data_IF_133941711764
#
_entry.id   IF_133941711764
#
_cell.length_a   1.000
_cell.length_b   1.000
_cell.length_c   1.000
_cell.angle_alpha   90.00
_cell.angle_beta   90.00
_cell.angle_gamma   90.00
#
_symmetry.space_group_name_H-M   'P 1'
#
loop_
_entity.id
_entity.type
_entity.pdbx_description
1 polymer ?
#
# COMPACT_ATOMS: atom_id res chain seq x y z
N UNK A 1 27.77 44.91 -26.73
CA UNK A 1 28.57 44.18 -27.05
C UNK A 1 28.87 42.65 -25.67
N UNK A 2 28.10 41.72 -26.15
CA UNK A 2 28.21 40.75 -25.65
C UNK A 2 28.51 40.63 -24.31
N UNK A 3 28.16 40.67 -23.01
CA UNK A 3 28.50 39.59 -21.66
C UNK A 3 27.56 38.24 -21.58
N UNK A 4 27.77 36.95 -22.02
CA UNK A 4 26.84 36.22 -21.59
C UNK A 4 26.95 35.66 -19.88
N UNK A 5 25.60 35.76 -19.19
CA UNK A 5 25.75 35.00 -18.37
C UNK A 5 24.67 33.48 -18.12
N UNK A 6 26.00 32.44 -17.70
CA UNK A 6 26.14 31.12 -17.39
C UNK A 6 24.86 30.76 -16.88
N UNK A 7 24.08 29.64 -16.67
CA UNK A 7 22.63 29.01 -15.61
C UNK A 7 23.15 29.23 -14.31
N UNK A 8 21.75 29.33 -13.59
CA UNK A 8 21.25 28.48 -12.33
C UNK A 8 19.90 27.95 -12.74
N UNK A 9 19.54 27.01 -13.22
CA UNK A 9 18.41 25.98 -12.45
C UNK A 9 18.48 25.29 -11.07
N UNK A 10 18.47 25.93 -10.25
CA UNK A 10 18.09 24.95 -9.24
C UNK A 10 16.99 24.33 -8.84
N UNK A 11 16.97 22.99 -8.88
CA UNK A 11 15.78 22.01 -8.80
C UNK A 11 15.95 21.98 -7.07
N UNK A 12 15.20 22.21 -6.97
CA UNK A 12 14.55 22.04 -4.84
C UNK A 12 14.74 20.51 -4.85
N UNK A 13 15.27 19.63 -5.02
CA UNK A 13 14.89 18.48 -4.25
C UNK A 13 15.71 18.43 -2.75
N UNK A 14 14.43 18.28 -1.77
CA UNK A 14 15.12 17.92 -0.31
C UNK A 14 13.75 17.83 0.46
N UNK A 15 13.41 16.80 1.60
CA UNK A 15 14.55 16.14 2.00
C UNK A 15 13.86 14.79 2.58
N UNK A 16 13.89 13.29 1.79
CA UNK A 16 13.95 12.21 2.86
C UNK A 16 15.01 12.40 3.95
N UNK A 17 14.90 12.27 5.16
CA UNK A 17 15.80 11.90 6.00
C UNK A 17 16.08 10.67 6.03
N UNK A 18 17.08 10.18 6.08
CA UNK A 18 17.88 8.74 6.04
C UNK A 18 18.61 8.78 7.43
N UNK A 19 18.45 7.51 8.19
CA UNK A 19 19.18 6.50 8.93
C UNK A 19 20.18 6.53 8.14
N UNK A 20 21.26 6.69 9.62
CA UNK A 20 22.55 6.23 9.18
C UNK A 20 22.89 4.57 9.36
N UNK A 21 24.03 4.16 8.32
CA UNK A 21 24.87 3.52 8.34
C UNK A 21 25.98 3.26 7.26
N UNK A 22 27.16 3.74 7.00
CA UNK A 22 27.84 3.82 6.15
C UNK A 22 28.56 2.66 5.68
N UNK A 23 28.23 2.66 4.30
CA UNK A 23 28.60 1.41 3.35
C UNK A 23 29.04 1.87 2.08
N UNK A 24 30.11 2.37 1.52
CA UNK A 24 29.79 2.80 0.04
C UNK A 24 29.53 2.05 -1.05
N UNK A 25 28.36 1.90 -1.69
CA UNK A 25 28.13 1.33 -2.77
C UNK A 25 27.94 2.30 -4.03
N UNK A 26 29.04 1.82 -4.95
CA UNK A 26 28.82 2.81 -6.18
C UNK A 26 27.32 3.07 -6.64
N UNK A 27 27.28 3.92 -7.57
CA UNK A 27 25.65 4.43 -7.67
C UNK A 27 25.38 3.40 -8.77
N UNK A 28 23.94 2.88 -8.38
CA UNK A 28 23.08 2.08 -9.79
C UNK A 28 22.13 3.89 -9.26
N UNK A 29 21.65 4.55 -10.32
CA UNK A 29 21.20 5.95 -10.10
C UNK A 29 19.76 5.54 -10.00
N UNK A 30 19.26 5.87 -8.70
CA UNK A 30 17.91 5.79 -8.29
C UNK A 30 16.93 6.57 -9.89
N UNK A 31 16.08 5.79 -10.66
CA UNK A 31 15.45 6.21 -11.52
C UNK A 31 14.63 6.80 -10.39
N UNK A 32 14.09 8.41 -10.95
CA UNK A 32 13.15 8.99 -10.41
C UNK A 32 11.90 8.23 -10.57
N UNK A 33 11.11 7.89 -9.74
CA UNK A 33 9.34 7.78 -9.60
C UNK A 33 9.19 8.35 -11.48
N UNK A 34 8.55 7.89 -12.28
CA UNK A 34 7.62 8.85 -13.16
C UNK A 34 6.30 9.53 -12.36
N UNK A 35 5.96 10.56 -13.15
CA UNK A 35 4.83 11.38 -12.38
C UNK A 35 4.61 11.98 -14.36
N UNK A 36 2.52 11.48 -14.00
CA UNK A 36 1.87 12.11 -14.47
C UNK A 36 1.06 13.25 -13.72
N UNK A 37 0.95 14.19 -15.03
CA UNK A 37 0.32 15.17 -14.69
C UNK A 37 1.55 16.12 -14.75
N UNK A 38 1.01 17.34 -13.83
CA UNK A 38 0.18 18.08 -12.90
C UNK A 38 -1.23 18.14 -14.14
N UNK A 39 -2.48 17.63 -13.49
CA UNK A 39 -3.60 17.79 -14.29
C UNK A 39 -4.19 19.58 -13.24
N UNK A 40 -4.61 20.41 -14.23
CA UNK A 40 -4.84 21.53 -13.77
C UNK A 40 -6.08 22.04 -13.32
N UNK A 41 -6.92 23.28 -12.66
CA UNK A 41 -8.18 23.39 -13.43
C UNK A 41 -8.36 24.60 -11.86
N UNK A 42 -9.52 25.35 -12.21
CA UNK A 42 -9.42 26.64 -11.37
C UNK A 42 -11.21 26.82 -11.46
N UNK A 43 -11.24 27.98 -10.01
CA UNK A 43 -12.53 28.18 -9.42
C UNK A 43 -12.02 29.58 -9.19
N UNK A 44 -13.42 30.39 -9.39
CA UNK A 44 -13.33 31.84 -8.53
C UNK A 44 -12.89 32.10 -6.95
N UNK A 45 -12.37 30.73 -6.12
CA UNK A 45 -12.17 30.81 -5.16
C UNK A 45 -10.22 30.52 -5.22
N UNK A 46 -10.30 29.45 -6.30
CA UNK A 46 -9.09 28.51 -5.77
C UNK A 46 -8.42 28.15 -7.30
N UNK A 47 -6.96 27.82 -7.13
CA UNK A 47 -6.44 27.29 -8.13
C UNK A 47 -6.25 26.23 -7.52
N UNK A 48 -6.24 24.57 -9.12
CA UNK A 48 -5.74 23.39 -8.16
C UNK A 48 -5.14 22.68 -8.97
N UNK A 49 -4.03 21.50 -8.55
CA UNK A 49 -3.30 20.66 -9.52
C UNK A 49 -3.85 19.40 -9.19
N UNK A 50 -3.45 18.26 -9.76
CA UNK A 50 -3.50 17.34 -9.51
C UNK A 50 -2.26 16.29 -10.12
N UNK A 51 -1.38 15.36 -9.06
CA UNK A 51 0.09 14.71 -9.77
C UNK A 51 -0.17 13.08 -9.70
N UNK A 52 -0.01 12.26 -10.38
CA UNK A 52 0.52 10.82 -9.96
C UNK A 52 1.57 9.93 -9.96
N UNK A 53 2.03 10.28 -8.77
CA UNK A 53 3.30 9.44 -9.17
C UNK A 53 3.72 7.82 -8.72
N UNK A 54 4.62 7.35 -8.32
CA UNK A 54 4.77 5.63 -7.89
C UNK A 54 5.93 5.57 -8.32
N UNK A 55 6.28 4.34 -7.53
CA UNK A 55 7.87 3.60 -7.82
C UNK A 55 7.99 2.92 -9.02
N UNK A 56 6.86 2.27 -9.41
CA UNK A 56 6.25 1.43 -10.07
C UNK A 56 5.66 1.80 -11.37
N UNK A 57 5.58 3.35 -11.75
CA UNK A 57 4.72 4.29 -12.47
C UNK A 57 5.67 4.85 -13.75
N UNK A 58 5.78 3.69 -14.99
CA UNK A 58 6.30 3.98 -15.59
C UNK A 58 6.11 4.81 -17.13
N UNK A 59 6.85 5.44 -17.97
CA UNK A 59 5.47 5.87 -19.04
C UNK A 59 3.95 5.88 -18.79
N UNK A 60 3.46 6.39 -17.61
CA UNK A 60 1.86 6.59 -17.27
C UNK A 60 1.42 5.59 -16.62
N UNK A 61 2.05 3.95 -17.08
CA UNK A 61 1.39 2.79 -16.66
C UNK A 61 1.82 2.65 -15.67
N UNK A 62 1.38 1.50 -15.23
CA UNK A 62 1.35 0.93 -13.38
C UNK A 62 0.47 0.12 -13.49
N UNK A 63 1.41 -1.17 -12.80
CA UNK A 63 0.94 -2.60 -12.47
C UNK A 63 -0.59 -2.40 -11.21
N UNK A 64 -1.03 -3.10 -11.55
CA UNK A 64 -2.27 -3.31 -10.57
C UNK A 64 -1.72 -4.19 -9.49
N UNK A 65 -2.02 -3.88 -8.11
CA UNK A 65 -1.59 -4.10 -6.61
C UNK A 65 -0.81 -3.42 -6.44
N UNK A 66 0.19 -2.56 -7.40
CA UNK A 66 0.95 -1.56 -6.56
C UNK A 66 0.23 -0.18 -5.97
N UNK A 67 1.39 0.75 -5.26
CA UNK A 67 1.01 1.84 -4.71
C UNK A 67 1.44 3.11 -5.81
N UNK A 68 0.52 4.05 -6.04
CA UNK A 68 0.99 5.32 -6.46
C UNK A 68 0.10 6.27 -4.86
N UNK A 69 1.10 7.29 -5.44
CA UNK A 69 0.64 8.62 -4.53
C UNK A 69 0.11 9.29 -5.01
N UNK A 70 -0.76 10.60 -4.28
CA UNK A 70 -1.91 11.51 -5.49
C UNK A 70 -1.09 12.53 -4.67
N UNK A 71 -0.71 13.45 -5.23
CA UNK A 71 -0.39 15.12 -4.96
C UNK A 71 -1.56 15.86 -5.77
N UNK A 72 -2.10 16.60 -4.66
CA UNK A 72 -3.04 17.67 -4.55
C UNK A 72 -2.79 18.70 -4.58
N UNK A 73 -2.54 20.09 -5.48
CA UNK A 73 -1.85 21.34 -4.36
C UNK A 73 -3.48 21.98 -5.04
N UNK A 74 -3.44 23.25 -3.56
CA UNK A 74 -4.93 23.93 -3.62
C UNK A 74 -4.10 25.41 -3.37
N UNK A 75 -4.36 26.40 -4.54
CA UNK A 75 -3.97 27.75 -3.79
C UNK A 75 -5.20 28.26 -3.76
N UNK A 76 -5.40 29.51 -2.83
CA UNK A 76 -6.56 30.68 -3.21
C UNK A 76 -6.12 31.73 -4.17
N UNK A 77 -6.88 32.31 -4.67
CA UNK A 77 -6.77 33.45 -5.52
C UNK A 77 -7.08 34.80 -4.97
N UNK A 78 -7.16 34.76 -4.18
CA UNK A 78 -8.28 36.21 -2.91
C UNK A 78 -8.52 35.87 -1.57
N UNK A 79 -8.58 36.19 -1.10
CA UNK A 79 -8.92 36.48 0.42
C UNK A 79 -9.72 35.51 1.13
N UNK A 80 -10.12 34.42 0.14
CA UNK A 80 -10.49 33.01 0.61
C UNK A 80 -9.92 32.32 1.11
N UNK A 81 -10.44 31.83 2.14
CA UNK A 81 -9.64 30.59 2.91
C UNK A 81 -10.06 29.18 2.59
N UNK A 82 -9.33 28.27 3.03
CA UNK A 82 -9.66 26.92 2.34
C UNK A 82 -10.21 26.19 3.44
N UNK A 83 -11.21 25.57 4.21
CA UNK A 83 -11.55 25.00 5.23
C UNK A 83 -11.40 23.24 5.24
N UNK A 84 -11.44 22.55 4.02
CA UNK A 84 -11.37 20.85 3.74
C UNK A 84 -10.52 21.18 2.07
N UNK A 85 -9.74 19.97 2.47
CA UNK A 85 -10.20 19.14 0.82
C UNK A 85 -10.09 17.59 1.11
N UNK A 86 -10.64 17.17 -0.14
CA UNK A 86 -11.19 16.07 -0.02
C UNK A 86 -10.88 16.02 -1.46
N UNK A 87 -10.12 14.63 -1.74
CA UNK A 87 -9.20 13.87 -2.30
C UNK A 87 -11.23 12.51 -2.97
N UNK A 88 -11.25 12.67 -4.42
CA UNK A 88 -12.11 11.72 -4.79
C UNK A 88 -11.82 10.81 -5.71
N UNK A 89 -11.51 9.63 -5.58
CA UNK A 89 -10.87 8.37 -6.58
C UNK A 89 -11.83 7.49 -6.45
N UNK A 90 -11.93 6.80 -7.99
CA UNK A 90 -12.33 5.50 -8.20
C UNK A 90 -12.69 4.47 -7.28
N UNK A 91 -13.40 3.54 -6.73
CA UNK A 91 -13.25 2.78 -5.77
C UNK A 91 -12.50 2.01 -5.35
N UNK A 92 -11.93 1.74 -6.70
CA UNK A 92 -10.88 0.30 -6.45
C UNK A 92 -9.36 0.98 -6.27
N UNK A 93 -9.35 1.96 -5.81
CA UNK A 93 -8.02 3.02 -5.76
C UNK A 93 -8.63 2.95 -3.55
N UNK A 94 -7.69 1.90 -3.14
CA UNK A 94 -8.28 2.01 -1.37
C UNK A 94 -7.07 2.88 -0.93
N UNK A 95 -7.27 3.84 0.16
CA UNK A 95 -6.51 5.00 0.55
C UNK A 95 -5.24 3.92 1.52
N UNK A 96 -4.01 4.06 0.97
CA UNK A 96 -2.98 3.82 2.11
C UNK A 96 -3.54 4.13 3.92
N UNK A 97 -3.55 3.17 4.94
CA UNK A 97 -3.88 3.58 6.31
C UNK A 97 -2.41 4.53 6.49
N UNK A 98 -2.45 5.63 7.46
CA UNK A 98 -1.39 6.46 7.63
C UNK A 98 -0.41 6.87 6.49
N UNK A 99 -0.66 7.32 5.54
CA UNK A 99 0.31 8.06 3.85
C UNK A 99 -0.09 9.43 4.04
N UNK A 100 -1.03 9.74 4.66
CA UNK A 100 -1.80 11.64 4.53
C UNK A 100 -0.34 12.12 4.95
N UNK A 101 0.08 12.96 4.30
CA UNK A 101 0.84 14.31 4.51
C UNK A 101 0.60 15.65 3.37
N UNK A 102 0.37 16.60 4.18
CA UNK A 102 -0.10 18.02 3.93
C UNK A 102 1.14 19.03 4.66
N UNK A 103 1.21 20.00 3.77
CA UNK A 103 1.99 21.10 3.82
C UNK A 103 0.96 22.67 3.77
N UNK A 104 1.02 22.57 4.66
CA UNK A 104 0.20 24.10 4.99
C UNK A 104 0.93 25.67 5.91
N UNK A 105 1.38 26.60 4.79
CA UNK A 105 2.04 27.96 5.60
C UNK A 105 3.53 27.47 5.80
N UNK A 106 4.53 26.82 5.01
CA UNK A 106 5.45 25.91 5.37
C UNK A 106 5.60 24.81 6.38
N UNK A 107 4.67 24.60 7.16
CA UNK A 107 4.48 23.60 8.41
C UNK A 107 4.20 22.20 7.49
N UNK A 108 4.76 20.89 7.61
CA UNK A 108 3.90 19.75 7.44
C UNK A 108 3.41 18.98 8.32
N UNK A 109 2.65 18.38 8.13
CA UNK A 109 1.77 17.39 9.21
C UNK A 109 1.10 16.51 8.58
N UNK A 110 1.17 15.37 9.64
CA UNK A 110 1.08 13.47 8.91
C UNK A 110 -0.06 13.25 9.82
N UNK A 111 -0.67 12.13 9.22
CA UNK A 111 -1.66 11.07 10.04
C UNK A 111 -1.28 10.12 10.51
N UNK A 112 0.13 9.76 10.16
CA UNK A 112 1.29 8.77 10.44
C UNK A 112 1.72 9.15 11.68
N UNK A 113 1.12 8.43 12.91
CA UNK A 113 1.99 8.12 14.66
C UNK A 113 3.06 7.90 14.14
N UNK A 114 3.85 7.56 13.47
CA UNK A 114 5.43 7.02 13.57
C UNK A 114 6.48 8.44 12.74
N UNK A 115 5.53 9.11 11.93
CA UNK A 115 6.20 9.82 10.83
C UNK A 115 7.27 11.00 11.33
N UNK A 116 8.40 11.38 11.15
CA UNK A 116 8.52 12.62 11.35
C UNK A 116 7.63 13.99 10.60
N UNK A 117 6.82 14.98 11.84
CA UNK A 117 6.18 16.43 11.64
C UNK A 117 5.38 16.31 12.95
N UNK A 118 4.26 17.20 12.36
CA UNK A 118 2.72 17.25 13.01
C UNK A 118 1.89 16.75 13.03
N UNK A 119 1.93 15.16 14.25
CA UNK A 119 0.95 14.86 13.99
C UNK A 119 -0.59 14.80 14.05
N UNK A 120 -0.96 14.68 13.16
CA UNK A 120 -3.10 15.06 13.18
C UNK A 120 -3.58 14.24 12.63
N UNK A 121 -3.30 12.63 13.60
CA UNK A 121 -4.23 11.70 12.60
C UNK A 121 -5.99 11.56 12.55
N UNK A 122 -6.42 12.49 13.49
CA UNK A 122 -7.83 13.04 13.46
C UNK A 122 -8.50 14.11 12.64
N UNK A 123 -7.57 14.31 11.63
CA UNK A 123 -7.54 15.33 11.27
C UNK A 123 -7.91 15.08 9.75
N UNK A 124 -7.72 13.28 9.64
CA UNK A 124 -7.69 12.60 8.29
C UNK A 124 -8.81 11.84 8.37
N UNK A 125 -9.87 11.77 7.55
CA UNK A 125 -10.52 10.35 7.47
C UNK A 125 -10.81 9.62 6.05
N UNK A 126 -11.68 8.83 5.99
CA UNK A 126 -11.29 8.36 4.49
C UNK A 126 -12.52 6.81 4.12
N UNK A 127 -13.21 6.69 2.99
CA UNK A 127 -14.11 5.97 2.73
C UNK A 127 -13.87 5.51 1.73
N UNK A 128 -14.76 4.55 1.69
CA UNK A 128 -14.73 3.98 -0.48
C UNK A 128 -14.76 4.91 -1.21
N UNK A 129 -13.68 5.43 -2.57
CA UNK A 129 -13.46 6.56 -3.17
C UNK A 129 -13.58 7.71 -2.75
N UNK A 130 -12.60 8.05 -1.72
CA UNK A 130 -12.81 9.37 -1.06
C UNK A 130 -11.61 9.30 0.27
N UNK A 131 -10.71 10.50 0.38
CA UNK A 131 -10.20 10.78 1.27
C UNK A 131 -10.13 12.40 2.09
N UNK A 132 -10.03 12.65 3.00
CA UNK A 132 -10.60 14.11 3.03
C UNK A 132 -9.52 14.69 4.56
N UNK A 133 -9.13 15.73 4.04
CA UNK A 133 -8.28 16.41 5.23
C UNK A 133 -9.28 17.56 5.44
N UNK A 134 -9.76 17.12 6.61
CA UNK A 134 -10.84 18.35 7.62
C UNK A 134 -9.73 18.70 8.92
N UNK A 135 -9.26 19.86 9.48
CA UNK A 135 -9.10 20.27 10.13
C UNK A 135 -10.17 20.73 10.83
N UNK A 136 -9.97 21.01 12.73
CA UNK A 136 -11.04 21.72 13.23
C UNK A 136 -11.37 22.90 13.02
N UNK A 137 -12.63 23.43 13.37
CA UNK A 137 -13.43 24.71 12.42
C UNK A 137 -12.77 26.20 12.91
N UNK A 138 -11.40 26.52 13.30
CA UNK A 138 -10.43 27.50 13.04
C UNK A 138 -9.19 27.15 12.06
N UNK A 139 -9.07 26.42 11.69
CA UNK A 139 -7.90 26.01 10.51
C UNK A 139 -7.85 26.51 9.27
N UNK A 140 -8.19 27.50 9.13
CA UNK A 140 -8.09 27.59 7.21
C UNK A 140 -7.40 28.19 6.47
N UNK A 141 -6.51 27.79 5.36
CA UNK A 141 -5.47 27.53 4.95
C UNK A 141 -5.44 28.39 3.22
N UNK A 142 -4.38 29.24 3.01
CA UNK A 142 -4.17 29.57 2.16
C UNK A 142 -3.51 28.92 0.85
N UNK A 143 -3.01 27.91 1.12
CA UNK A 143 -2.54 27.12 0.38
C UNK A 143 -2.35 25.78 1.12
N UNK A 144 -2.52 24.40 0.36
CA UNK A 144 -2.43 23.30 0.80
C UNK A 144 -1.83 22.21 0.01
N UNK A 145 -0.72 21.55 -0.01
CA UNK A 145 -0.49 20.50 -0.76
C UNK A 145 -0.48 19.19 0.37
N UNK A 146 -0.53 18.64 -0.58
CA UNK A 146 -1.47 17.27 0.46
C UNK A 146 -1.04 15.92 -1.00
N UNK A 147 -0.26 14.94 -0.53
CA UNK A 147 -0.05 13.89 -0.88
C UNK A 147 -0.80 12.41 -0.08
N UNK A 148 -1.46 11.70 -0.70
CA UNK A 148 -1.88 10.04 -0.27
C UNK A 148 -1.64 9.10 -0.60
N UNK A 149 -1.20 7.99 -0.32
CA UNK A 149 -0.85 6.91 -1.26
C UNK A 149 -2.55 5.80 -1.32
N UNK A 150 -2.47 4.91 -2.35
CA UNK A 150 -3.51 4.40 -2.55
C UNK A 150 -2.56 3.28 -3.45
N UNK A 151 -3.67 1.92 -2.96
CA UNK A 151 -2.98 0.81 -2.97
C UNK A 151 -4.20 0.59 -4.29
N UNK A 152 -3.43 0.38 -5.92
CA UNK A 152 -4.55 0.18 -6.99
C UNK A 152 -5.03 -1.64 -6.85
N UNK A 153 -6.26 -1.69 -6.97
CA UNK A 153 -6.98 -2.31 -7.33
C UNK A 153 -8.00 -2.82 -8.03
N UNK A 154 -7.55 -1.92 -9.83
CA UNK A 154 -8.56 -1.59 -10.84
C UNK A 154 -8.36 -2.23 -11.89
N UNK A 155 -9.52 -2.50 -12.51
CA UNK A 155 -9.29 -3.11 -13.69
C UNK A 155 -8.18 -2.76 -14.78
N UNK A 156 -7.42 -3.67 -15.55
CA UNK A 156 -6.45 -3.18 -16.29
C UNK A 156 -6.95 -2.34 -17.78
N UNK A 157 -6.22 -1.22 -17.93
CA UNK A 157 -6.72 -0.13 -18.63
C UNK A 157 -6.35 1.14 -18.42
N UNK A 158 -7.27 2.24 -19.52
CA UNK A 158 -7.08 3.68 -18.57
C UNK A 158 -7.93 3.92 -17.41
N UNK A 159 -7.03 4.55 -16.43
CA UNK A 159 -7.97 4.68 -15.19
C UNK A 159 -8.02 6.24 -15.18
N UNK A 160 -8.89 6.89 -14.84
CA UNK A 160 -8.72 8.37 -14.47
C UNK A 160 -8.90 8.44 -13.13
N UNK A 161 -8.01 9.06 -12.69
CA UNK A 161 -7.07 8.93 -11.18
C UNK A 161 -8.38 10.01 -10.04
N UNK A 162 -9.77 10.78 -10.22
CA UNK A 162 -10.32 10.86 -9.86
C UNK A 162 -10.34 12.07 -9.57
N UNK A 163 -10.58 13.46 -9.02
CA UNK A 163 -10.78 14.22 -9.17
C UNK A 163 -10.56 15.15 -7.25
N UNK A 164 -10.74 16.12 -7.44
CA UNK A 164 -11.13 17.06 -6.30
C UNK A 164 -12.24 17.75 -5.49
N UNK A 165 -12.38 17.50 -4.34
CA UNK A 165 -13.57 18.61 -3.59
C UNK A 165 -13.07 19.57 -2.44
N UNK A 166 -13.67 20.71 -2.25
CA UNK A 166 -12.90 21.14 -1.16
C UNK A 166 -14.20 22.22 -0.80
N UNK A 167 -13.57 23.01 0.43
CA UNK A 167 -14.68 24.21 0.90
C UNK A 167 -13.97 25.27 1.24
N UNK A 168 -14.36 26.26 0.42
CA UNK A 168 -13.84 28.02 0.92
C UNK A 168 -14.88 28.43 2.08
N UNK A 169 -14.08 29.48 1.94
CA UNK A 169 -14.80 30.58 2.77
C UNK A 169 -15.91 31.87 1.74
N UNK A 170 -15.60 31.29 0.40
CA UNK A 170 -16.48 31.80 -0.61
C UNK A 170 -17.73 30.87 -0.86
N UNK A 171 -19.01 32.04 -0.57
CA UNK A 171 -20.38 30.98 -0.41
C UNK A 171 -21.00 30.33 -2.26
N UNK A 172 -20.14 30.73 -2.75
CA UNK A 172 -20.49 30.76 -4.46
C UNK A 172 -19.90 29.76 -5.01
N UNK A 173 -18.59 29.11 -4.10
CA UNK A 173 -18.34 27.99 -5.08
C UNK A 173 -18.44 26.99 -4.97
N UNK A 174 -19.22 26.07 -5.61
CA UNK A 174 -19.41 24.59 -5.74
C UNK A 174 -18.11 23.40 -5.21
N UNK A 175 -16.75 23.96 -5.31
CA UNK A 175 -16.11 22.95 -5.03
C UNK A 175 -15.60 21.86 -5.69
N UNK A 176 -16.39 21.65 -5.96
CA UNK A 176 -16.12 19.83 -6.88
C UNK A 176 -16.30 19.81 -7.88
N UNK A 177 -14.92 18.96 -8.45
CA UNK A 177 -14.04 18.97 -9.28
C UNK A 177 -14.06 17.01 -9.83
N UNK A 178 -14.70 16.19 -9.75
CA UNK A 178 -14.99 14.70 -9.89
C UNK A 178 -13.80 13.97 -10.48
N UNK A 179 -13.47 14.67 -11.85
CA UNK A 179 -12.67 14.15 -13.17
C UNK A 179 -11.68 14.66 -13.48
N UNK A 180 -10.90 15.84 -12.29
CA UNK A 180 -9.62 16.62 -12.89
C UNK A 180 -8.33 15.87 -12.75
N UNK A 181 -8.29 14.69 -12.30
CA UNK A 181 -6.84 13.70 -12.40
C UNK A 181 -6.65 13.54 -13.76
N UNK A 182 -5.21 13.43 -13.78
CA UNK A 182 -4.67 12.55 -14.79
C UNK A 182 -5.11 11.26 -14.74
N UNK A 183 -5.21 10.97 -16.24
CA UNK A 183 -5.36 8.87 -16.58
C UNK A 183 -4.10 8.61 -16.54
N UNK A 184 -3.96 7.68 -15.79
CA UNK A 184 -2.90 6.24 -15.94
C UNK A 184 -3.47 5.25 -16.31
N UNK A 185 -2.12 4.14 -17.00
CA UNK A 185 -2.72 3.15 -17.47
C UNK A 185 -2.09 1.76 -16.79
N UNK A 186 -3.41 1.26 -15.97
CA UNK A 186 -3.20 0.07 -15.01
C UNK A 186 -2.77 -1.07 -16.26
N UNK A 187 -2.00 -1.70 -15.99
CA UNK A 187 -1.43 -3.27 -16.40
C UNK A 187 -1.65 -4.38 -15.73
N UNK A 188 -1.91 -5.40 -15.95
CA UNK A 188 -1.45 -6.67 -15.13
C UNK A 188 -0.23 -6.46 -14.13
N UNK A 189 -1.27 -6.45 -12.80
CA UNK A 189 -0.08 -6.94 -11.70
C UNK A 189 1.18 -7.75 -12.14
N UNK A 190 1.97 -7.82 -11.30
CA UNK A 190 3.05 -9.68 -10.95
C UNK A 190 1.77 -10.67 -10.40
N UNK A 191 2.07 -11.58 -10.80
CA UNK A 191 1.42 -12.89 -10.73
C UNK A 191 1.91 -13.39 -9.40
N UNK A 192 1.44 -13.80 -7.90
CA UNK A 192 2.11 -13.86 -6.68
C UNK A 192 0.77 -14.51 -5.81
N UNK A 193 1.70 -15.23 -4.59
CA UNK A 193 0.94 -15.79 -3.31
C UNK A 193 1.52 -15.11 -2.48
N UNK A 194 0.18 -14.90 -1.37
CA UNK A 194 0.59 -14.61 -0.22
C UNK A 194 0.29 -15.18 1.18
N UNK A 195 1.16 -15.21 1.79
CA UNK A 195 0.39 -16.01 3.14
C UNK A 195 0.19 -15.64 4.46
N UNK A 196 -0.98 -15.52 5.24
CA UNK A 196 -1.11 -14.98 6.34
C UNK A 196 -1.50 -15.83 7.45
N UNK A 197 -1.21 -16.16 8.56
CA UNK A 197 0.20 -15.32 9.33
C UNK A 197 1.16 -15.93 8.54
N UNK A 198 2.28 -14.94 8.24
CA UNK A 198 3.66 -15.39 7.95
C UNK A 198 4.53 -16.17 8.68
N UNK A 199 4.49 -16.46 9.48
CA UNK A 199 4.92 -17.06 10.88
C UNK A 199 3.27 -18.40 11.18
N UNK A 200 3.54 -19.10 10.07
CA UNK A 200 2.33 -20.18 10.04
C UNK A 200 2.75 -21.59 11.14
N UNK A 201 2.18 -21.88 11.76
CA UNK A 201 2.23 -23.06 12.53
C UNK A 201 1.12 -23.69 12.34
N UNK A 202 1.80 -25.18 12.26
CA UNK A 202 0.37 -26.18 12.37
C UNK A 202 -0.24 -26.22 12.87
N UNK A 203 -1.73 -26.98 12.46
CA UNK A 203 -3.13 -27.05 12.75
C UNK A 203 -3.75 -25.43 13.44
N UNK A 204 -3.32 -24.59 12.93
CA UNK A 204 -3.69 -23.08 12.61
C UNK A 204 -3.78 -22.83 11.41
N UNK A 205 -4.80 -21.73 11.20
CA UNK A 205 -5.37 -21.53 9.98
C UNK A 205 -4.55 -20.94 9.59
N UNK A 206 -4.00 -21.18 7.97
CA UNK A 206 -3.48 -20.70 7.03
C UNK A 206 -4.34 -19.74 6.01
N UNK A 207 -4.27 -18.40 6.09
CA UNK A 207 -4.95 -17.75 4.94
C UNK A 207 -3.81 -17.44 3.40
N UNK A 208 -4.07 -18.28 2.68
CA UNK A 208 -3.09 -18.33 1.52
C UNK A 208 -4.29 -17.07 0.25
N UNK A 209 -3.21 -16.11 -0.45
CA UNK A 209 -4.28 -15.41 -1.30
C UNK A 209 -3.06 -15.02 -2.57
N UNK A 210 -3.83 -15.54 -3.77
CA UNK A 210 -3.56 -15.33 -4.55
C UNK A 210 -3.77 -13.85 -5.50
N UNK A 211 -2.41 -13.15 -5.90
CA UNK A 211 -3.15 -11.93 -6.33
C UNK A 211 -2.47 -11.94 -8.05
N UNK A 212 -3.37 -10.65 -8.75
CA UNK A 212 -3.14 -10.79 -10.13
C UNK A 212 -2.94 -11.94 -10.82
N UNK A 213 -3.35 -13.04 -10.68
CA UNK A 213 -3.20 -14.19 -11.51
C UNK A 213 -3.78 -13.57 -13.31
N UNK A 214 -2.82 -14.52 -14.34
CA UNK A 214 -3.35 -14.25 -15.12
C UNK A 214 -4.63 -14.84 -15.71
N UNK A 215 -5.50 -14.53 -15.85
CA UNK A 215 -7.06 -15.05 -15.90
C UNK A 215 -8.37 -14.04 -15.80
N UNK A 216 -9.41 -14.06 -15.87
CA UNK A 216 -10.66 -13.56 -16.10
C UNK A 216 -11.50 -13.92 -14.73
N UNK A 217 -12.52 -13.09 -14.18
CA UNK A 217 -13.44 -13.30 -12.78
C UNK A 217 -13.96 -14.46 -13.29
N UNK A 218 -14.27 -15.41 -12.53
CA UNK A 218 -14.99 -16.86 -12.65
C UNK A 218 -14.10 -18.02 -12.87
N UNK A 219 -12.82 -17.34 -13.42
CA UNK A 219 -11.68 -18.55 -14.11
C UNK A 219 -11.53 -19.69 -12.55
N UNK A 220 -11.47 -20.55 -13.35
CA UNK A 220 -10.91 -21.47 -11.82
C UNK A 220 -9.60 -21.78 -11.27
N UNK A 221 -9.61 -21.63 -10.18
CA UNK A 221 -8.20 -21.57 -9.09
C UNK A 221 -7.73 -23.07 -8.36
N UNK A 222 -7.05 -23.92 -8.59
CA UNK A 222 -6.71 -25.19 -7.72
C UNK A 222 -5.37 -24.78 -7.20
N UNK A 223 -5.44 -25.12 -5.67
CA UNK A 223 -3.80 -24.48 -4.85
C UNK A 223 -3.83 -26.10 -4.80
N UNK A 224 -2.32 -25.97 -5.25
CA UNK A 224 -1.78 -27.13 -4.61
C UNK A 224 -0.34 -27.04 -3.99
N UNK A 225 0.37 -28.26 -3.47
CA UNK A 225 1.78 -28.25 -2.96
C UNK A 225 1.60 -29.90 -2.81
N UNK A 226 3.06 -30.19 -3.29
CA UNK A 226 3.99 -30.92 -3.74
C UNK A 226 2.96 -32.07 -5.24
N UNK A 227 2.44 -31.49 -5.68
CA UNK A 227 1.43 -32.06 -6.44
C UNK A 227 0.00 -32.48 -5.90
N UNK A 228 -0.19 -32.48 -4.90
CA UNK A 228 -1.58 -32.55 -3.98
C UNK A 228 -2.40 -31.57 -4.04
N UNK A 229 -3.77 -31.52 -4.07
CA UNK A 229 -4.66 -30.28 -4.02
C UNK A 229 -4.57 -29.83 -2.35
N UNK A 230 -4.25 -29.09 -1.80
CA UNK A 230 -4.54 -27.96 -0.37
C UNK A 230 -5.63 -28.78 0.00
N UNK A 231 -6.39 -29.10 1.18
CA UNK A 231 -7.63 -29.45 1.99
C UNK A 231 -8.64 -28.16 1.91
N UNK A 232 -9.48 -28.06 0.78
CA UNK A 232 -10.19 -26.94 0.76
C UNK A 232 -9.74 -25.85 -0.18
N UNK A 233 -8.68 -25.88 -0.90
CA UNK A 233 -8.22 -25.37 -2.22
C UNK A 233 -8.39 -25.75 -3.31
N UNK A 234 -9.65 -26.92 -3.55
CA UNK A 234 -9.36 -27.25 -5.29
C UNK A 234 -10.20 -26.76 -6.18
N UNK A 235 -11.13 -25.80 -5.84
CA UNK A 235 -12.67 -25.67 -6.71
C UNK A 235 -12.70 -23.68 -6.39
N UNK A 236 -11.40 -22.87 -6.18
CA UNK A 236 -12.20 -21.90 -6.00
C UNK A 236 -12.21 -20.89 -7.17
N UNK A 237 -12.48 -19.48 -7.33
CA UNK A 237 -12.92 -18.99 -8.17
C UNK A 237 -12.22 -17.28 -8.25
N UNK A 238 -11.80 -16.77 -9.31
CA UNK A 238 -11.57 -15.28 -9.35
C UNK A 238 -12.30 -14.47 -9.00
N UNK A 239 -11.88 -13.72 -8.32
CA UNK A 239 -12.99 -12.37 -8.17
C UNK A 239 -13.23 -11.83 -8.95
N UNK A 240 -13.93 -10.48 -8.82
CA UNK A 240 -13.89 -9.05 -9.60
C UNK A 240 -12.77 -8.57 -9.50
N UNK A 241 -11.67 -8.98 -8.22
CA UNK A 241 -10.59 -8.22 -8.70
C UNK A 241 -9.34 -8.80 -9.09
N UNK A 242 -9.89 -9.97 -9.93
CA UNK A 242 -8.89 -11.01 -10.07
C UNK A 242 -8.07 -11.59 -9.02
N UNK A 243 -8.56 -11.62 -7.77
CA UNK A 243 -8.12 -12.61 -6.89
C UNK A 243 -8.67 -13.61 -5.70
N UNK A 244 -8.37 -14.57 -5.18
CA UNK A 244 -8.61 -15.27 -4.85
C UNK A 244 -8.01 -16.00 -3.38
N UNK A 245 -8.90 -16.27 -2.44
CA UNK A 245 -8.04 -16.62 -1.12
C UNK A 245 -8.56 -17.70 -0.59
N UNK A 246 -8.06 -18.75 -0.38
CA UNK A 246 -8.29 -20.40 0.25
C UNK A 246 -7.84 -20.03 1.89
N UNK A 247 -8.31 -20.76 2.75
CA UNK A 247 -7.79 -21.04 4.25
C UNK A 247 -7.41 -22.75 4.17
N UNK A 248 -6.41 -22.34 4.95
CA UNK A 248 -5.25 -24.18 5.10
C UNK A 248 -5.61 -24.36 6.12
N UNK A 249 -4.97 -25.22 6.86
CA UNK A 249 -4.84 -26.06 8.03
C UNK A 249 -3.52 -27.04 7.65
N UNK A 250 -2.35 -26.57 8.00
CA UNK A 250 -1.67 -27.72 7.54
C UNK A 250 -1.39 -28.35 8.87
N UNK A 251 -1.15 -29.69 8.70
CA UNK A 251 -0.97 -30.59 9.88
C UNK A 251 -0.08 -31.11 10.27
N UNK A 252 1.46 -30.65 9.04
CA UNK A 252 2.65 -31.12 9.58
C UNK A 252 3.77 -29.77 9.67
N UNK A 253 4.86 -29.82 9.79
CA UNK A 253 5.53 -28.62 9.85
C UNK A 253 6.69 -28.59 8.86
N UNK A 254 7.01 -27.98 8.45
CA UNK A 254 7.73 -28.15 6.68
C UNK A 254 8.27 -26.73 5.87
N UNK A 255 8.89 -27.09 5.15
CA UNK A 255 8.63 -26.32 3.65
C UNK A 255 7.45 -26.78 2.64
N UNK A 256 6.71 -25.87 2.01
CA UNK A 256 5.59 -26.47 1.16
C UNK A 256 5.64 -25.76 0.38
N UNK A 257 6.09 -26.24 -1.04
CA UNK A 257 5.75 -25.44 -2.71
C UNK A 257 4.76 -25.33 -2.74
N UNK A 258 3.98 -23.90 -2.99
CA UNK A 258 2.60 -23.86 -3.44
C UNK A 258 2.76 -23.25 -4.85
N UNK A 259 1.26 -23.78 -5.51
CA UNK A 259 1.23 -24.34 -6.82
C UNK A 259 -0.15 -23.47 -6.85
N UNK A 260 -0.59 -22.41 -7.70
CA UNK A 260 -1.89 -21.88 -7.86
C UNK A 260 -1.94 -22.55 -9.44
N UNK A 261 -2.78 -23.12 -10.04
CA UNK A 261 -2.93 -23.37 -11.49
C UNK A 261 -4.60 -22.53 -11.92
N UNK A 262 -4.54 -21.89 -12.54
CA UNK A 262 -5.73 -20.75 -13.08
C UNK A 262 -5.93 -21.85 -14.15
N UNK A 263 -7.05 -21.59 -14.59
CA UNK A 263 -8.11 -22.42 -15.85
C UNK A 263 -8.71 -21.38 -16.71
N UNK A 264 -7.25 -20.87 -17.47
CA UNK A 264 -7.34 -20.27 -18.51
C UNK A 264 -7.70 -20.60 -20.16
N UNK A 265 -7.70 -19.99 -20.85
CA UNK A 265 -7.13 -20.47 -22.73
C UNK A 265 -5.69 -21.31 -22.68
N UNK A 266 -5.03 -20.89 -21.46
CA UNK A 266 -3.67 -20.82 -21.50
C UNK A 266 -3.30 -20.97 -19.97
N UNK A 267 -3.40 -22.40 -19.89
CA UNK A 267 -2.95 -22.66 -17.93
C UNK A 267 -2.12 -21.63 -17.28
N UNK A 268 -2.38 -20.73 -16.55
CA UNK A 268 -1.60 -20.05 -16.34
C UNK A 268 -1.40 -20.47 -14.21
N UNK A 269 0.20 -20.26 -14.26
CA UNK A 269 1.08 -21.23 -12.86
C UNK A 269 1.52 -19.90 -11.83
N UNK A 270 0.64 -20.24 -11.05
CA UNK A 270 1.73 -18.77 -9.74
C UNK A 270 2.63 -19.83 -8.61
N UNK A 271 3.89 -19.94 -8.44
CA UNK A 271 4.30 -20.52 -7.48
C UNK A 271 4.56 -19.25 -6.55
N UNK A 272 5.33 -19.88 -4.79
CA UNK A 272 5.63 -19.49 -4.19
C UNK A 272 6.30 -20.83 -2.82
N UNK A 273 6.79 -20.48 -1.94
CA UNK A 273 7.23 -21.85 -1.10
C UNK A 273 6.82 -20.85 0.48
N UNK A 274 6.03 -21.65 1.24
CA UNK A 274 5.67 -21.37 2.68
C UNK A 274 6.46 -22.19 3.79
N UNK A 275 6.62 -21.73 5.01
CA UNK A 275 7.46 -22.26 5.92
C UNK A 275 6.34 -22.00 7.28
N UNK A 276 6.13 -23.44 7.61
CA UNK A 276 5.18 -24.02 8.78
C UNK A 276 6.35 -24.27 9.65
N UNK A 277 6.23 -23.49 10.62
CA UNK A 277 7.00 -24.00 12.17
C UNK A 277 5.96 -25.08 12.72
N UNK A 278 6.53 -25.96 13.74
CA UNK A 278 5.63 -26.55 14.53
C UNK A 278 4.66 -25.77 15.86
N UNK A 279 3.87 -26.38 16.21
CA UNK A 279 3.57 -25.79 17.07
C UNK A 279 3.98 -25.97 18.79
N UNK A 280 4.11 -25.19 19.23
CA UNK A 280 5.31 -24.63 20.48
C UNK A 280 4.41 -25.85 21.58
N UNK A 281 3.37 -26.17 21.60
CA UNK A 281 2.48 -26.92 22.34
C UNK A 281 2.94 -28.63 22.74
N UNK A 282 3.21 -29.07 21.81
CA UNK A 282 3.81 -30.41 21.02
C UNK A 282 5.23 -31.05 21.52
N UNK A 283 5.54 -30.25 22.43
CA UNK A 283 6.82 -30.91 22.91
C UNK A 283 6.18 -32.32 24.01
N UNK A 284 6.64 -33.27 23.25
CA UNK A 284 6.37 -34.44 24.61
C UNK A 284 7.26 -34.24 25.63
N UNK A 285 6.62 -33.68 26.71
CA UNK A 285 7.70 -33.90 28.07
C UNK A 285 7.64 -35.62 28.31
N UNK A 286 8.61 -36.07 27.78
CA UNK A 286 9.29 -37.25 28.15
C UNK A 286 9.47 -37.57 29.56
N UNK A 287 8.09 -38.13 29.86
CA UNK A 287 8.03 -38.10 31.18
C UNK A 287 9.18 -39.72 31.94
N UNK A 288 10.09 -39.41 32.39
CA UNK A 288 11.33 -40.65 32.51
C UNK A 288 10.66 -41.07 34.00
N UNK A 289 10.06 -41.54 33.77
CA UNK A 289 9.66 -42.19 34.99
C UNK A 289 10.69 -43.44 35.64
N UNK A 290 11.85 -42.75 36.01
CA UNK A 290 13.43 -43.32 36.46
C UNK A 290 13.11 -42.88 37.94
N UNK A 291 12.56 -44.02 38.90
CA UNK A 291 12.55 -44.41 40.22
C UNK A 291 13.44 -43.47 41.04
N UNK A 292 12.93 -42.76 41.79
CA UNK A 292 13.55 -41.85 43.05
C UNK A 292 12.91 -42.38 44.87
N UNK A 293 13.51 -43.77 44.58
CA UNK A 293 13.90 -44.29 46.05
C UNK A 293 15.39 -44.98 45.84
N UNK A 294 16.26 -44.81 46.77
CA UNK A 294 16.12 -45.07 48.63
C UNK A 294 17.64 -43.90 48.33
N UNK A 295 17.39 -43.13 49.47
CA UNK A 295 18.21 -42.93 50.98
C UNK A 295 19.58 -43.41 51.06
N UNK A 296 19.64 -42.62 52.02
CA UNK A 296 21.19 -42.53 52.90
C UNK A 296 21.96 -41.49 53.32
N UNK A 297 21.39 -40.57 54.14
CA UNK A 297 22.51 -39.47 54.34
C UNK A 297 23.57 -40.41 55.88
N UNK A 298 25.03 -40.69 56.08
CA UNK A 298 26.30 -41.08 56.41
C UNK A 298 26.84 -40.73 55.42
N UNK A 299 28.51 -40.10 55.82
CA UNK A 299 28.62 -40.14 57.39
C UNK A 299 29.97 -38.44 56.97
N UNK A 300 30.05 -38.10 57.52
CA UNK A 300 31.47 -37.28 57.48
C UNK A 300 31.83 -37.05 59.30
N UNK A 301 32.70 -37.78 59.85
CA UNK A 301 33.84 -37.54 60.77
C UNK A 301 34.87 -38.32 60.31
N UNK A 302 36.05 -37.16 60.57
CA UNK A 302 37.04 -36.72 60.22
C UNK A 302 37.80 -35.51 60.17
#
# INVERSE_FOLDING_TARGET
MNTKVVLRRLAAAGAIAALGAVGVMAGVGAAAADTVGPAKGSSSAVDFSREVSGFKLVNGKVPNGETITITNRVNRKLAWLIYYVKDTHPSCMQAVPNTSVWTVSGKTYTNDPNHAGTQRPSEVTSGLGWTQIKPPGANSWESVTWTQDYLLMCDVGALNTGGLQYSTTWVGDQGSHPNVGPTVDVTPGVPGISVNPKDAIVNNDVQITIKNPDGRPGDKVVLTSDGKTLDGCGNLELDGNRRVTCTWVPKKAGKYPLKAVISSEEPVTVTDTVHIAENPASGSVGMDTGSIYTGSLGDLVG
#
